data_IF_875407546718
#
_entry.id   IF_875407546718
#
_cell.length_a   1.000
_cell.length_b   1.000
_cell.length_c   1.000
_cell.angle_alpha   90.00
_cell.angle_beta   90.00
_cell.angle_gamma   90.00
#
_symmetry.space_group_name_H-M   'P 1'
#
loop_
_entity.id
_entity.type
_entity.pdbx_description
1 polymer ?
#
# COMPACT_ATOMS: atom_id res chain seq x y z
N UNK A 1 4.46 -70.55 25.46
CA UNK A 1 3.46 -70.69 24.49
C UNK A 1 2.10 -70.36 24.80
N UNK A 2 1.35 -69.66 23.27
CA UNK A 2 0.30 -68.86 23.40
C UNK A 2 -0.88 -69.14 24.29
N UNK A 3 -1.43 -67.72 24.41
CA UNK A 3 -2.70 -67.79 24.31
C UNK A 3 -3.50 -66.49 24.36
N UNK A 4 -4.08 -66.20 23.14
CA UNK A 4 -4.73 -65.19 22.47
C UNK A 4 -6.22 -64.91 23.07
N UNK A 5 -6.06 -63.59 23.89
CA UNK A 5 -7.15 -63.06 24.88
C UNK A 5 -8.15 -61.93 24.24
N UNK A 6 -8.92 -62.07 24.21
CA UNK A 6 -9.68 -60.90 23.21
C UNK A 6 -9.27 -59.52 23.98
N UNK A 7 -9.75 -58.41 22.62
CA UNK A 7 -10.80 -57.39 22.45
C UNK A 7 -11.33 -56.29 23.83
N UNK A 8 -10.45 -55.35 24.67
CA UNK A 8 -11.22 -54.23 25.14
C UNK A 8 -10.81 -52.62 24.64
N UNK A 9 -11.61 -52.07 24.42
CA UNK A 9 -11.61 -50.27 23.88
C UNK A 9 -10.69 -50.18 24.74
N UNK A 10 -9.88 -49.04 24.38
CA UNK A 10 -9.72 -47.87 25.32
C UNK A 10 -8.97 -46.67 24.67
N UNK A 11 -9.43 -45.61 24.53
CA UNK A 11 -9.05 -43.93 24.64
C UNK A 11 -8.82 -43.52 23.39
N UNK A 12 -9.86 -42.78 22.79
CA UNK A 12 -9.43 -41.85 21.64
C UNK A 12 -7.74 -41.30 22.32
N UNK A 13 -7.16 -41.77 20.92
CA UNK A 13 -6.00 -40.68 20.39
C UNK A 13 -6.17 -39.98 19.97
N UNK A 14 -6.45 -38.83 21.10
CA UNK A 14 -6.36 -37.41 20.37
C UNK A 14 -5.17 -36.85 18.96
N UNK A 15 -5.72 -37.18 17.85
CA UNK A 15 -4.71 -36.27 16.67
C UNK A 15 -4.68 -35.09 17.23
N UNK A 16 -3.57 -34.16 17.82
CA UNK A 16 -2.98 -33.26 17.91
C UNK A 16 -2.22 -33.32 16.86
N UNK A 17 -2.67 -32.05 15.27
CA UNK A 17 -2.23 -32.03 15.00
C UNK A 17 -1.05 -31.11 15.14
N UNK A 18 0.49 -31.23 15.62
CA UNK A 18 0.93 -30.44 16.23
C UNK A 18 1.49 -29.68 14.68
N UNK A 19 0.66 -28.49 14.76
CA UNK A 19 0.90 -27.54 13.99
C UNK A 19 2.48 -26.91 14.18
N UNK A 20 3.47 -27.89 13.45
CA UNK A 20 4.64 -26.89 13.33
C UNK A 20 4.69 -25.75 12.44
N UNK A 21 5.19 -24.68 13.63
CA UNK A 21 4.95 -23.53 12.62
C UNK A 21 6.24 -23.22 12.22
N UNK A 22 6.02 -23.89 10.63
CA UNK A 22 6.81 -23.19 10.06
C UNK A 22 7.17 -21.95 9.63
N UNK A 23 8.81 -21.26 10.17
CA UNK A 23 8.99 -19.58 9.92
C UNK A 23 8.87 -19.45 8.28
N UNK A 24 9.53 -20.14 7.64
CA UNK A 24 9.08 -19.87 6.30
C UNK A 24 7.87 -19.80 5.58
N UNK A 25 6.71 -20.34 6.04
CA UNK A 25 5.49 -20.29 5.65
C UNK A 25 5.40 -19.16 6.56
N UNK A 26 5.15 -18.52 7.64
CA UNK A 26 4.86 -17.39 8.64
C UNK A 26 5.72 -16.37 8.05
N UNK A 27 6.60 -16.26 7.33
CA UNK A 27 7.46 -15.23 7.03
C UNK A 27 6.74 -14.83 5.45
N UNK A 28 6.90 -15.87 4.19
CA UNK A 28 5.80 -15.89 3.06
C UNK A 28 4.94 -15.49 3.61
N UNK A 29 3.85 -15.49 4.45
CA UNK A 29 2.81 -14.90 4.15
C UNK A 29 2.32 -13.69 4.93
N UNK A 30 3.96 -13.09 5.11
CA UNK A 30 4.37 -11.44 5.76
C UNK A 30 5.06 -10.76 5.05
N UNK A 31 4.88 -11.03 3.69
CA UNK A 31 5.34 -10.30 2.63
C UNK A 31 4.38 -10.32 1.58
N UNK A 32 4.55 -8.97 1.62
CA UNK A 32 3.79 -8.05 0.49
C UNK A 32 4.60 -7.35 -0.92
N UNK A 33 4.16 -7.64 -1.97
CA UNK A 33 4.94 -7.34 -3.23
C UNK A 33 4.25 -5.95 -3.78
N UNK A 34 5.21 -5.30 -3.98
CA UNK A 34 5.05 -3.62 -4.13
C UNK A 34 5.04 -3.35 -6.00
N UNK A 35 3.70 -3.36 -6.65
CA UNK A 35 3.81 -2.86 -7.84
C UNK A 35 2.51 -1.59 -8.03
N UNK A 36 2.92 -0.99 -9.24
CA UNK A 36 2.24 -0.22 -9.68
C UNK A 36 0.79 -0.14 -9.22
N UNK A 37 0.05 -1.26 -8.63
CA UNK A 37 -1.11 -1.26 -8.37
C UNK A 37 -1.26 -1.13 -7.12
N UNK A 38 -0.43 -1.16 -6.36
CA UNK A 38 -0.48 -1.91 -4.26
C UNK A 38 0.45 -0.66 -3.52
N UNK A 39 1.51 -0.12 -4.18
CA UNK A 39 2.26 0.58 -3.48
C UNK A 39 1.57 1.16 -2.64
N UNK A 40 0.72 2.22 -3.57
CA UNK A 40 -0.31 3.10 -2.23
C UNK A 40 -0.45 2.63 -1.01
N UNK A 41 -0.53 1.05 -1.07
CA UNK A 41 -1.64 0.35 0.35
C UNK A 41 -0.32 0.02 1.61
N UNK A 42 0.55 0.18 1.09
CA UNK A 42 1.82 -0.16 1.66
C UNK A 42 1.48 0.68 3.23
N UNK A 43 1.37 1.79 3.44
CA UNK A 43 1.22 2.59 4.45
C UNK A 43 -0.13 1.79 5.31
N UNK A 44 -1.19 1.75 4.45
CA UNK A 44 -2.53 1.29 5.48
C UNK A 44 -1.88 -0.20 5.79
N UNK A 45 -1.22 -1.34 5.21
CA UNK A 45 -0.70 -2.53 5.26
C UNK A 45 -0.04 -2.64 6.75
N UNK A 46 0.84 -1.10 6.93
CA UNK A 46 1.53 -1.42 8.01
C UNK A 46 0.61 -1.41 9.37
N UNK A 47 -0.36 0.15 8.93
CA UNK A 47 -0.74 0.28 10.02
C UNK A 47 -2.17 -1.03 10.52
N UNK A 48 -2.22 -1.54 9.71
CA UNK A 48 -3.55 -3.08 9.88
C UNK A 48 -2.44 -3.87 10.51
N UNK A 49 -1.24 -4.09 10.44
CA UNK A 49 -0.54 -5.22 10.78
C UNK A 49 -0.02 -4.62 12.52
N UNK A 50 0.18 -3.36 12.49
CA UNK A 50 0.10 -2.35 13.84
C UNK A 50 -1.11 -2.74 14.90
N UNK A 51 -2.30 -2.70 14.25
CA UNK A 51 -3.72 -2.54 15.33
C UNK A 51 -3.58 -4.27 15.28
N UNK A 52 -3.10 -4.55 14.79
CA UNK A 52 -3.54 -6.22 14.95
C UNK A 52 -2.27 -7.02 15.81
N UNK A 53 -0.98 -6.51 15.96
CA UNK A 53 -0.16 -6.85 16.58
C UNK A 53 0.40 -8.04 16.10
N UNK A 54 0.59 -8.18 14.40
CA UNK A 54 0.63 -9.37 13.51
C UNK A 54 2.47 -9.37 13.28
N UNK A 55 3.08 -8.40 13.75
CA UNK A 55 4.73 -8.20 13.66
C UNK A 55 4.60 -7.56 11.94
N UNK A 56 6.28 -7.30 12.04
CA UNK A 56 6.50 -6.53 10.85
C UNK A 56 6.44 -7.51 9.69
N UNK A 57 5.74 -6.25 8.77
CA UNK A 57 5.06 -6.75 7.31
C UNK A 57 6.83 -6.22 6.34
N UNK A 58 7.31 -7.63 5.50
CA UNK A 58 8.10 -7.34 4.80
C UNK A 58 7.64 -7.11 3.34
N UNK A 59 8.21 -5.79 2.84
CA UNK A 59 8.03 -5.35 1.32
C UNK A 59 9.16 -6.05 0.57
N UNK A 60 8.61 -6.26 -0.83
CA UNK A 60 9.02 -6.52 -2.21
C UNK A 60 9.18 -5.48 -3.18
N UNK A 61 9.62 -5.43 -4.00
CA UNK A 61 8.93 -5.29 -5.45
C UNK A 61 8.56 -6.22 -5.93
N UNK A 62 7.38 -6.36 -7.26
CA UNK A 62 7.19 -6.61 -8.35
C UNK A 62 8.16 -6.58 -9.12
N UNK A 63 8.84 -8.28 -9.89
CA UNK A 63 9.85 -8.30 -10.94
C UNK A 63 9.39 -7.22 -12.11
N UNK A 64 9.33 -6.73 -12.36
CA UNK A 64 8.91 -6.04 -13.23
C UNK A 64 8.31 -4.07 -13.34
N UNK A 65 8.05 -4.07 -11.69
CA UNK A 65 6.98 -2.33 -11.65
C UNK A 65 7.54 -1.61 -12.21
N UNK A 66 9.19 -1.65 -12.10
CA UNK A 66 9.59 -0.62 -12.60
C UNK A 66 9.49 1.04 -12.03
N UNK A 67 8.99 0.76 -10.61
CA UNK A 67 8.04 2.06 -9.61
C UNK A 67 9.83 2.79 -9.63
N UNK A 68 10.78 2.45 -9.90
CA UNK A 68 12.32 2.89 -8.96
C UNK A 68 12.75 4.03 -10.59
N UNK A 69 12.22 3.49 -11.65
CA UNK A 69 12.65 4.38 -12.62
C UNK A 69 11.97 5.48 -13.06
N UNK A 70 12.86 6.23 -13.17
CA UNK A 70 12.18 7.92 -13.14
C UNK A 70 11.70 8.40 -14.22
N UNK A 71 11.62 7.21 -15.31
CA UNK A 71 10.24 7.41 -16.22
C UNK A 71 9.15 7.08 -16.25
N UNK A 72 8.83 6.26 -15.17
CA UNK A 72 7.73 5.40 -14.90
C UNK A 72 6.61 7.12 -14.25
N UNK A 73 5.52 6.80 -15.14
CA UNK A 73 4.47 7.87 -14.70
C UNK A 73 4.44 8.09 -13.00
N UNK A 74 3.94 6.38 -12.66
CA UNK A 74 3.96 6.43 -10.97
C UNK A 74 4.72 6.43 -10.36
N UNK A 75 6.37 7.26 -11.07
CA UNK A 75 7.92 7.51 -10.01
C UNK A 75 7.28 8.18 -8.45
N UNK A 76 7.23 9.40 -8.56
CA UNK A 76 6.56 10.60 -8.15
C UNK A 76 5.75 9.94 -7.25
N UNK A 77 4.88 9.46 -7.71
CA UNK A 77 3.99 9.45 -6.36
C UNK A 77 4.26 7.84 -5.70
N UNK A 78 4.96 7.02 -6.50
CA UNK A 78 5.52 6.11 -5.11
C UNK A 78 7.05 6.49 -4.22
N UNK A 79 7.33 7.90 -4.62
CA UNK A 79 8.29 8.77 -3.36
C UNK A 79 7.34 9.18 -2.89
N UNK A 80 6.31 9.67 -3.19
CA UNK A 80 5.10 10.32 -2.03
C UNK A 80 4.90 9.33 -1.15
N UNK A 81 4.49 8.55 -1.74
CA UNK A 81 4.01 7.05 -0.52
C UNK A 81 5.12 6.86 0.42
N UNK A 82 6.46 6.75 -0.10
CA UNK A 82 7.34 6.09 0.95
C UNK A 82 7.70 7.55 1.64
N UNK A 83 7.56 8.52 1.97
CA UNK A 83 6.76 9.41 2.88
C UNK A 83 5.94 9.23 4.08
N UNK A 84 5.12 8.54 4.04
CA UNK A 84 4.38 7.82 5.02
C UNK A 84 5.15 7.79 6.27
N UNK A 85 4.81 7.78 7.58
CA UNK A 85 5.55 8.22 8.74
C UNK A 85 4.99 6.25 8.95
N UNK A 86 4.18 5.59 8.96
CA UNK A 86 3.81 4.23 9.41
C UNK A 86 5.30 3.70 8.85
N UNK A 87 5.51 4.07 7.44
CA UNK A 87 6.62 2.93 6.53
C UNK A 87 7.88 3.33 7.60
N UNK A 88 8.50 3.92 9.01
CA UNK A 88 9.14 3.90 10.05
C UNK A 88 8.86 3.19 10.84
N UNK A 89 7.73 2.63 10.91
CA UNK A 89 7.95 2.09 12.22
C UNK A 89 8.71 0.64 12.18
N UNK A 90 8.61 -0.21 13.50
CA UNK A 90 8.91 -1.46 13.37
C UNK A 90 8.02 -2.63 13.04
N UNK A 91 6.89 -2.16 12.49
CA UNK A 91 5.95 -3.01 11.54
C UNK A 91 6.50 -2.63 10.03
N UNK A 92 7.30 -1.87 9.55
CA UNK A 92 7.13 -2.01 8.14
C UNK A 92 9.47 -2.17 8.04
N UNK A 93 9.11 -4.16 7.66
CA UNK A 93 10.04 -3.90 6.65
C UNK A 93 10.86 -3.59 5.43
N UNK A 94 10.95 -2.84 4.95
CA UNK A 94 11.07 -2.10 3.85
C UNK A 94 12.10 -2.80 2.90
N UNK A 95 12.85 -3.66 3.61
CA UNK A 95 14.12 -4.32 2.44
C UNK A 95 14.67 -3.78 1.16
N UNK A 96 14.51 -3.98 0.35
CA UNK A 96 15.11 -3.35 -1.26
C UNK A 96 14.56 -2.05 -1.75
N UNK A 97 13.57 -1.71 -0.89
CA UNK A 97 12.67 -0.30 -0.74
C UNK A 97 13.46 0.71 0.34
N UNK A 98 14.51 0.20 1.06
CA UNK A 98 14.74 0.82 2.27
C UNK A 98 15.60 2.08 1.61
N UNK A 99 16.50 1.98 0.61
CA UNK A 99 17.25 3.00 -0.19
C UNK A 99 16.33 4.19 -0.74
N UNK A 100 15.21 3.96 -1.41
CA UNK A 100 13.93 4.58 -1.90
C UNK A 100 13.30 5.33 -0.99
N UNK A 101 13.14 4.86 0.03
CA UNK A 101 12.91 6.15 1.03
C UNK A 101 13.44 7.01 1.47
N UNK A 102 14.71 6.62 1.63
CA UNK A 102 16.16 7.24 2.15
C UNK A 102 15.97 8.54 0.74
N UNK A 103 16.16 7.99 -0.36
CA UNK A 103 15.74 9.59 -1.31
C UNK A 103 14.48 9.89 -1.32
N UNK A 104 13.20 9.32 -1.00
CA UNK A 104 11.77 10.31 -1.17
C UNK A 104 12.38 10.84 -0.43
N UNK A 105 12.46 10.81 0.77
CA UNK A 105 12.82 11.40 2.22
C UNK A 105 13.73 13.23 1.81
N UNK A 106 14.82 13.00 0.90
CA UNK A 106 15.74 13.96 0.81
C UNK A 106 15.84 14.26 -0.53
N UNK A 107 14.51 14.09 -1.50
CA UNK A 107 14.38 14.67 -2.78
C UNK A 107 13.29 15.65 -2.44
N UNK A 108 13.16 17.12 -3.40
CA UNK A 108 12.19 17.93 -3.17
C UNK A 108 11.15 17.17 -4.23
N UNK A 109 10.03 16.79 -3.34
CA UNK A 109 8.85 16.16 -4.26
C UNK A 109 7.55 18.02 -4.61
N UNK A 110 6.53 17.24 -5.01
CA UNK A 110 5.88 18.31 -5.38
C UNK A 110 5.04 18.80 -4.05
N UNK A 111 4.77 17.95 -3.03
CA UNK A 111 4.05 18.44 -1.65
C UNK A 111 4.86 19.30 -1.20
N UNK A 112 6.20 19.40 -1.19
CA UNK A 112 6.87 19.84 -0.54
C UNK A 112 6.96 21.54 -1.43
N UNK A 113 6.77 21.75 -2.39
CA UNK A 113 5.78 23.16 -2.69
C UNK A 113 5.29 23.68 -2.00
N UNK A 114 4.34 23.31 -1.36
CA UNK A 114 2.82 24.02 -0.22
C UNK A 114 3.38 23.87 0.92
N UNK A 115 4.60 24.17 1.28
CA UNK A 115 5.37 24.43 2.89
C UNK A 115 5.06 23.61 3.82
N UNK A 116 5.33 24.09 5.01
CA UNK A 116 4.56 22.92 6.09
C UNK A 116 3.06 23.20 6.28
N UNK A 117 2.54 21.74 6.37
CA UNK A 117 0.90 22.23 6.63
C UNK A 117 0.16 22.37 5.99
N UNK A 118 0.45 22.23 4.95
CA UNK A 118 -0.73 22.71 3.98
C UNK A 118 -2.17 22.36 3.72
N UNK A 119 -2.76 23.62 3.65
CA UNK A 119 -4.27 23.83 3.42
C UNK A 119 -5.42 22.14 2.76
N UNK A 120 -6.09 21.88 2.93
CA UNK A 120 -6.84 21.14 1.43
C UNK A 120 -7.11 22.38 0.42
N UNK A 121 -7.16 23.70 0.92
CA UNK A 121 -7.22 24.53 -0.45
C UNK A 121 -6.05 24.64 -0.91
N UNK A 122 -5.08 24.73 -0.19
CA UNK A 122 -3.57 24.92 -1.20
C UNK A 122 -3.33 23.50 -2.22
N UNK A 123 -3.61 22.39 -1.74
CA UNK A 123 -3.42 21.12 -2.18
C UNK A 123 -4.58 21.33 -3.77
N UNK A 124 -5.86 21.50 -3.59
CA UNK A 124 -6.67 22.03 -4.55
C UNK A 124 -6.01 22.55 -5.82
N UNK A 125 -5.64 24.07 -4.83
CA UNK A 125 -4.71 24.79 -5.78
C UNK A 125 -3.48 24.55 -6.51
N UNK A 126 -2.45 23.59 -5.88
CA UNK A 126 -1.49 22.92 -6.36
C UNK A 126 -2.11 22.16 -7.67
N UNK A 127 -2.88 21.17 -7.58
CA UNK A 127 -3.67 20.13 -8.46
C UNK A 127 -4.30 20.70 -9.47
N UNK A 128 -4.79 22.06 -9.28
CA UNK A 128 -5.01 22.93 -10.47
C UNK A 128 -4.41 23.30 -11.23
N UNK A 129 -3.03 24.26 -11.01
CA UNK A 129 -1.78 24.65 -11.01
C UNK A 129 -1.11 24.30 -12.05
N UNK A 130 -1.10 22.24 -11.57
CA UNK A 130 -0.49 21.42 -12.43
C UNK A 130 -0.98 21.27 -13.71
N UNK A 131 -1.92 21.77 -13.57
CA UNK A 131 -2.67 21.70 -15.32
C UNK A 131 -2.71 19.85 -15.63
N UNK A 132 -1.96 19.86 -16.93
CA UNK A 132 -1.73 18.82 -17.64
C UNK A 132 -0.78 17.61 -17.41
N UNK A 133 -0.19 18.29 -16.24
CA UNK A 133 1.00 16.97 -15.38
C UNK A 133 0.16 16.41 -14.33
N UNK A 134 -0.46 15.28 -14.97
CA UNK A 134 -1.03 13.80 -14.61
C UNK A 134 -0.05 13.11 -13.54
N UNK A 135 0.88 12.88 -13.58
CA UNK A 135 1.64 12.55 -12.65
C UNK A 135 2.02 13.14 -11.27
N UNK A 136 2.27 14.81 -11.73
CA UNK A 136 2.20 15.79 -10.64
C UNK A 136 1.08 15.81 -10.25
N UNK A 137 -0.70 15.58 -10.47
CA UNK A 137 -1.98 15.62 -9.58
C UNK A 137 -1.66 14.32 -8.68
N UNK A 138 -1.31 13.04 -9.21
CA UNK A 138 -1.43 11.79 -8.61
C UNK A 138 -0.41 11.57 -7.65
N UNK A 139 0.66 12.25 -7.80
CA UNK A 139 1.69 13.03 -6.67
C UNK A 139 1.29 13.76 -5.20
N UNK A 140 0.53 14.39 -5.84
CA UNK A 140 -0.12 15.10 -4.71
C UNK A 140 -1.68 14.84 -4.68
N UNK A 141 -2.12 14.30 -5.02
CA UNK A 141 -3.19 13.24 -4.66
C UNK A 141 -2.57 12.27 -3.59
N UNK A 142 -1.47 11.75 -3.46
CA UNK A 142 -1.19 10.69 -2.79
C UNK A 142 -0.75 11.51 -1.40
N UNK A 143 0.31 12.52 -1.27
CA UNK A 143 0.51 13.25 -0.51
C UNK A 143 -0.55 14.25 0.13
N UNK A 144 -1.81 14.56 -0.04
CA UNK A 144 -2.85 14.67 0.35
C UNK A 144 -3.92 13.44 1.51
N UNK A 145 -3.75 12.51 0.95
CA UNK A 145 -4.43 11.24 1.45
C UNK A 145 -3.54 10.90 2.39
N UNK A 146 -1.96 10.64 2.52
CA UNK A 146 -0.97 10.80 4.15
C UNK A 146 -1.07 12.14 4.75
N UNK A 147 -2.21 13.16 4.50
CA UNK A 147 -1.95 14.28 5.69
C UNK A 147 -3.79 14.18 6.17
N UNK A 148 -4.36 13.71 5.09
CA UNK A 148 -6.36 13.68 5.69
C UNK A 148 -6.81 12.78 5.56
N UNK A 149 -6.05 11.75 5.30
CA UNK A 149 -6.93 10.54 4.68
C UNK A 149 -7.48 9.98 3.05
N UNK A 150 -8.04 8.92 3.53
CA UNK A 150 -8.59 8.40 1.83
C UNK A 150 -9.63 9.14 2.18
N UNK A 151 -10.25 10.37 1.63
CA UNK A 151 -11.72 11.39 1.71
C UNK A 151 -11.69 10.50 0.35
N UNK A 152 -12.98 10.63 -0.06
CA UNK A 152 -13.59 10.41 -1.64
C UNK A 152 -13.04 11.32 -2.61
N UNK A 153 -12.67 13.10 -1.99
CA UNK A 153 -12.46 13.85 -3.05
C UNK A 153 -10.90 13.20 -3.85
N UNK A 154 -10.18 13.03 -2.75
CA UNK A 154 -8.80 12.98 -3.55
C UNK A 154 -8.41 11.30 -4.25
N UNK A 155 -9.48 10.55 -3.37
CA UNK A 155 -9.38 9.22 -4.25
C UNK A 155 -10.45 9.94 -5.99
N UNK A 156 -11.02 10.47 -5.84
CA UNK A 156 -11.98 10.91 -7.08
C UNK A 156 -11.15 11.62 -8.30
N UNK A 157 -10.12 12.33 -7.32
CA UNK A 157 -8.72 13.33 -8.42
C UNK A 157 -7.79 12.24 -8.89
N UNK A 158 -7.26 11.11 -7.95
CA UNK A 158 -6.36 10.68 -8.35
C UNK A 158 -6.56 9.14 -9.21
N UNK A 159 -8.52 9.01 -9.45
CA UNK A 159 -8.95 8.01 -10.27
C UNK A 159 -8.54 8.92 -11.72
N UNK A 160 -9.29 10.02 -11.64
CA UNK A 160 -9.35 10.77 -13.19
C UNK A 160 -7.59 11.38 -14.06
N UNK A 161 -6.47 11.77 -12.69
CA UNK A 161 -5.65 11.48 -13.40
C UNK A 161 -4.15 10.40 -13.74
N UNK A 162 -4.91 9.46 -12.87
CA UNK A 162 -4.81 7.71 -13.22
C UNK A 162 -5.07 7.69 -14.86
N UNK A 163 -6.34 8.11 -14.70
CA UNK A 163 -7.28 7.48 -16.07
C UNK A 163 -6.49 8.37 -17.60
N UNK A 164 -6.17 10.15 -17.38
CA UNK A 164 -5.54 10.83 -18.22
C UNK A 164 -4.14 10.35 -18.29
N UNK A 165 -3.78 9.54 -17.36
CA UNK A 165 -2.14 8.58 -18.09
C UNK A 165 -2.36 7.47 -18.76
N UNK A 166 -3.73 6.46 -18.88
CA UNK A 166 -3.92 5.89 -19.53
C UNK A 166 -3.65 4.50 -17.96
N UNK A 167 -3.47 4.93 -17.30
CA UNK A 167 -3.53 3.67 -16.29
C UNK A 167 -5.12 3.22 -15.74
N UNK A 168 -5.57 2.64 -16.83
CA UNK A 168 -6.98 2.34 -16.59
C UNK A 168 -7.57 1.58 -15.44
N UNK A 169 -6.70 0.57 -14.96
CA UNK A 169 -6.78 -0.75 -13.86
C UNK A 169 -6.53 0.17 -12.28
N UNK A 170 -5.78 0.85 -12.15
CA UNK A 170 -5.65 2.27 -10.57
C UNK A 170 -6.80 2.74 -11.02
N UNK A 171 -6.68 3.46 -11.96
CA UNK A 171 -8.25 4.47 -12.26
C UNK A 171 -9.41 4.07 -11.54
N UNK A 172 -9.90 2.76 -12.20
CA UNK A 172 -10.94 2.13 -11.96
C UNK A 172 -10.79 1.73 -9.95
N UNK A 173 -9.34 1.23 -9.78
CA UNK A 173 -9.47 0.84 -8.46
C UNK A 173 -9.78 1.98 -7.24
N UNK A 174 -9.28 3.71 -8.02
CA UNK A 174 -9.24 4.66 -7.26
C UNK A 174 -10.63 4.93 -6.73
N UNK A 175 -11.39 5.24 -7.97
CA UNK A 175 -12.81 5.67 -8.38
C UNK A 175 -13.62 5.26 -7.46
N UNK A 176 -13.66 2.93 -7.49
CA UNK A 176 -14.31 2.57 -6.61
C UNK A 176 -14.31 2.70 -5.30
N UNK A 177 -13.11 3.35 -4.29
CA UNK A 177 -12.23 3.31 -3.22
C UNK A 177 -13.39 4.66 -2.83
N UNK A 178 -13.37 5.88 -4.13
CA UNK A 178 -14.19 6.91 -3.93
C UNK A 178 -15.49 7.10 -3.49
N UNK A 179 -16.52 6.16 -4.27
CA UNK A 179 -17.34 5.69 -4.37
C UNK A 179 -17.63 4.97 -3.36
N UNK A 180 -17.16 4.09 -2.94
CA UNK A 180 -17.36 3.68 -1.58
C UNK A 180 -17.29 4.25 -0.31
N UNK A 181 -16.38 5.36 -0.50
CA UNK A 181 -16.11 6.47 0.82
C UNK A 181 -17.17 7.63 0.34
N UNK A 182 -18.03 7.54 -0.12
CA UNK A 182 -19.44 8.21 -0.47
C UNK A 182 -19.40 9.33 -1.20
N UNK A 183 -18.34 9.11 -2.49
CA UNK A 183 -17.54 10.17 -3.58
C UNK A 183 -19.18 9.86 -4.38
N UNK A 184 -19.22 10.82 -5.51
CA UNK A 184 -20.29 10.21 -6.92
C UNK A 184 -19.64 9.31 -7.39
N UNK A 185 -20.35 8.29 -7.99
CA UNK A 185 -19.87 7.77 -9.07
C UNK A 185 -20.07 8.36 -10.48
N UNK A 186 -18.79 8.68 -10.51
CA UNK A 186 -18.22 9.53 -12.15
C UNK A 186 -18.27 8.20 -12.99
N UNK A 187 -18.88 8.47 -14.12
CA UNK A 187 -18.62 7.70 -15.33
C UNK A 187 -17.03 7.93 -16.13
N UNK A 188 -15.83 7.63 -15.45
CA UNK A 188 -14.33 8.12 -16.08
C UNK A 188 -14.36 7.12 -17.37
N UNK A 189 -14.89 8.32 -18.66
CA UNK A 189 -14.83 7.78 -19.91
C UNK A 189 -15.15 6.64 -20.68
#
# INVERSE_FOLDING_TARGET
MAYMGSIMGGAAGGFQPVTRYDPVLAELLREAIVGPASFHEMAAMVRYAESRGLGAIRFRFDDGAALTDPMHPLHIAFLETLRDPALASAFADLGEIEPWRERALSLRLPSDMLGPRPSRKALRRAMQAAGTSCEVRVALCVAARLRFGDEAEWLGREAQALYELGLFTQARARLAASVAGGGEAIAIG
#
